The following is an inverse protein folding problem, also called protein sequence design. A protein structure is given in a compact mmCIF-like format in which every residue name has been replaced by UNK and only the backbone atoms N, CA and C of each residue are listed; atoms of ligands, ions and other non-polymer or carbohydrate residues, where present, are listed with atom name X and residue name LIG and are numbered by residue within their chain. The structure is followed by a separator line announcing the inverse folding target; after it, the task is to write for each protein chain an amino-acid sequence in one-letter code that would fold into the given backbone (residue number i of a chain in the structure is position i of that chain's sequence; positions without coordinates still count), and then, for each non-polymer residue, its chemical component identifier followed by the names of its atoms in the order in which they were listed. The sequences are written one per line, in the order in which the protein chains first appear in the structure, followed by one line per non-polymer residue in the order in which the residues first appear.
data_IF_344357467943
#
_entry.id   IF_344357467943
#
_cell.length_a   1.000
_cell.length_b   1.000
_cell.length_c   1.000
_cell.angle_alpha   90.00
_cell.angle_beta   90.00
_cell.angle_gamma   90.00
#
_symmetry.space_group_name_H-M   'P 1'
#
loop_
_entity.id
_entity.type
_entity.pdbx_description
1 polymer ?
#
# COMPACT_ATOMS: atom_id res chain seq x y z
N UNK A 1 7.82 -3.64 3.74
CA UNK A 1 5.68 -4.08 4.11
C UNK A 1 5.48 -4.62 2.93
N UNK A 2 6.19 -5.44 2.37
CA UNK A 2 5.20 -6.31 0.85
C UNK A 2 5.07 -7.16 1.44
N UNK A 3 5.07 -8.15 2.54
CA UNK A 3 4.54 -9.26 2.84
C UNK A 3 3.16 -8.98 3.30
N UNK A 4 3.12 -7.85 4.25
CA UNK A 4 1.57 -7.88 4.41
C UNK A 4 0.58 -7.88 3.26
N UNK A 5 0.57 -6.61 2.29
CA UNK A 5 -0.04 -6.94 1.12
C UNK A 5 -0.17 -8.27 0.64
N UNK A 6 1.19 -8.70 0.46
CA UNK A 6 1.18 -10.68 -0.58
C UNK A 6 -0.03 -11.40 0.73
N UNK A 7 0.23 -11.11 2.11
CA UNK A 7 -0.80 -12.19 2.81
C UNK A 7 -2.05 -11.93 2.29
N UNK A 8 -2.52 -10.87 2.42
CA UNK A 8 -3.98 -10.25 2.12
C UNK A 8 -4.31 -10.61 0.88
N UNK A 9 -3.58 -10.47 -0.43
CA UNK A 9 -4.01 -11.39 -1.64
C UNK A 9 -4.30 -12.94 -1.59
N UNK A 10 -3.08 -13.53 -0.82
CA UNK A 10 -3.41 -14.72 -0.62
C UNK A 10 -4.42 -15.22 -0.18
N UNK A 11 -4.54 -14.97 1.01
CA UNK A 11 -6.11 -14.83 2.11
C UNK A 11 -7.54 -14.76 1.25
N UNK A 12 -7.49 -13.74 0.29
CA UNK A 12 -8.42 -13.72 -0.65
C UNK A 12 -8.39 -14.20 -2.26
N UNK A 13 -7.52 -14.98 -1.92
CA UNK A 13 -7.25 -15.57 -3.26
C UNK A 13 -7.06 -14.63 -4.73
N UNK A 14 -6.41 -13.27 -4.69
CA UNK A 14 -6.21 -12.51 -5.64
C UNK A 14 -5.04 -12.70 -6.36
N UNK A 15 -5.11 -13.19 -7.68
CA UNK A 15 -3.72 -13.30 -8.37
C UNK A 15 -3.37 -11.87 -9.70
N UNK A 16 -3.77 -10.34 -8.72
CA UNK A 16 -3.38 -9.49 -9.47
C UNK A 16 -1.99 -8.93 -9.08
N UNK A 17 -1.09 -8.18 -9.76
CA UNK A 17 -0.08 -7.27 -9.47
C UNK A 17 -0.26 -6.96 -8.07
N UNK A 18 1.16 -6.94 -7.56
CA UNK A 18 1.32 -6.68 -5.99
C UNK A 18 2.56 -5.28 -6.26
N UNK A 19 2.10 -3.98 -5.78
CA UNK A 19 3.25 -2.69 -5.76
C UNK A 19 2.63 -2.63 -4.29
N UNK A 20 4.27 -1.86 -4.03
CA UNK A 20 4.16 -1.25 -2.68
C UNK A 20 4.70 0.63 -3.29
N UNK A 21 4.17 1.01 -2.42
CA UNK A 21 4.40 2.77 -2.39
C UNK A 21 4.73 3.35 -1.20
N UNK A 22 5.84 3.85 -0.99
CA UNK A 22 6.82 4.51 0.23
C UNK A 22 7.06 6.21 -0.02
N UNK A 23 5.67 6.90 -0.12
CA UNK A 23 6.64 8.33 -0.37
C UNK A 23 6.25 9.13 1.24
N UNK A 24 6.73 8.27 2.19
CA UNK A 24 6.22 8.96 3.38
C UNK A 24 4.82 9.10 4.02
N UNK A 25 4.90 10.26 4.60
CA UNK A 25 3.42 10.61 5.10
C UNK A 25 2.04 10.85 4.32
N UNK A 26 2.66 10.83 2.51
CA UNK A 26 1.53 11.00 1.56
C UNK A 26 1.27 9.31 0.93
N UNK A 27 1.71 8.23 1.34
CA UNK A 27 1.97 7.07 1.28
C UNK A 27 0.86 6.64 0.62
N UNK A 28 -0.43 6.40 1.56
CA UNK A 28 -1.71 5.99 1.62
C UNK A 28 -2.53 6.98 -0.15
N UNK A 29 -2.23 8.26 0.22
CA UNK A 29 -3.09 9.07 -1.24
C UNK A 29 -1.72 8.75 -1.69
N UNK A 30 -0.56 8.87 -2.00
CA UNK A 30 -0.21 8.49 -3.21
C UNK A 30 -0.55 7.00 -4.19
N UNK A 31 -0.83 5.71 -3.11
CA UNK A 31 -0.88 4.37 -3.62
C UNK A 31 -2.47 4.80 -4.17
N UNK A 32 -3.51 5.51 -4.30
CA UNK A 32 -5.02 5.54 -4.41
C UNK A 32 -4.62 5.94 -5.59
N UNK A 33 -4.18 7.32 -5.56
CA UNK A 33 -4.17 7.99 -6.67
C UNK A 33 -3.35 6.91 -7.84
N UNK A 34 -2.24 6.22 -7.92
CA UNK A 34 -1.76 5.36 -8.87
C UNK A 34 -2.67 4.40 -9.00
N UNK A 35 -3.82 3.77 -7.93
CA UNK A 35 -4.68 2.51 -8.25
C UNK A 35 -6.21 3.29 -9.23
N UNK A 36 -6.41 4.39 -8.88
CA UNK A 36 -7.30 5.33 -9.94
C UNK A 36 -6.89 5.16 -11.27
N UNK A 37 -5.56 5.80 -11.00
CA UNK A 37 -5.10 5.63 -12.38
C UNK A 37 -5.03 4.43 -13.00
N UNK A 38 -4.85 3.54 -12.85
CA UNK A 38 -4.69 2.25 -13.25
C UNK A 38 -5.98 1.65 -14.06
N UNK A 39 -7.05 1.93 -12.74
CA UNK A 39 -8.36 1.38 -13.48
C UNK A 39 -8.97 2.57 -14.01
N UNK A 40 -8.82 3.61 -14.52
CA UNK A 40 -9.29 4.56 -15.56
C UNK A 40 -8.40 4.12 -16.98
N UNK A 41 -7.23 3.47 -16.70
CA UNK A 41 -6.97 3.06 -18.00
C UNK A 41 -7.33 1.56 -18.16
N UNK A 42 -8.31 1.18 -17.98
CA UNK A 42 -8.85 -0.14 -18.23
C UNK A 42 -7.60 -1.63 -17.90
N UNK A 43 -6.25 -1.21 -17.53
CA UNK A 43 -5.53 -1.85 -17.02
C UNK A 43 -6.00 -2.94 -15.85
N UNK A 44 -7.02 -2.74 -15.45
CA UNK A 44 -7.43 -3.36 -14.15
C UNK A 44 -8.47 -3.66 -13.85
N UNK A 45 -9.63 -4.36 -13.70
CA UNK A 45 -11.16 -4.26 -13.75
C UNK A 45 -11.27 -4.02 -11.84
N UNK A 46 -10.33 -4.05 -10.72
CA UNK A 46 -10.42 -4.31 -9.74
C UNK A 46 -8.97 -3.53 -8.85
N UNK A 47 -9.27 -2.73 -8.32
CA UNK A 47 -7.49 -2.60 -7.12
C UNK A 47 -8.08 -2.82 -5.59
N UNK A 48 -7.34 -3.04 -4.85
CA UNK A 48 -6.83 -3.06 -3.71
C UNK A 48 -5.66 -2.18 -3.05
N UNK A 49 -6.46 -1.49 -1.99
CA UNK A 49 -5.14 -0.27 -1.98
C UNK A 49 -4.72 -0.42 -0.54
N UNK A 50 -3.97 -0.87 0.26
CA UNK A 50 -3.96 -1.45 1.89
C UNK A 50 -2.45 -0.02 2.17
N UNK A 51 -2.83 0.26 3.54
CA UNK A 51 -1.68 1.87 4.30
C UNK A 51 -2.13 1.45 5.48
N UNK A 52 -0.55 0.79 6.03
CA UNK A 52 -0.17 0.85 7.33
C UNK A 52 0.85 1.49 7.59
N UNK A 53 0.01 1.91 9.23
CA UNK A 53 1.54 2.90 9.85
C UNK A 53 1.56 2.56 11.41
N UNK A 54 2.87 1.55 11.94
CA UNK A 54 3.24 1.00 12.57
C UNK A 54 4.57 1.65 13.33
N UNK A 55 4.44 2.61 14.34
CA UNK A 55 5.61 2.36 15.41
C UNK A 55 5.79 1.59 16.06
N UNK A 56 6.74 0.74 15.86
CA UNK A 56 6.85 -0.37 17.01
C UNK A 56 8.00 0.45 18.27
N UNK A 57 9.09 0.68 17.34
CA UNK A 57 10.17 1.41 18.22
C UNK A 57 10.16 2.45 18.63
N UNK A 58 10.72 3.17 19.63
CA UNK A 58 10.81 4.42 20.55
C UNK A 58 11.87 5.03 19.36
N UNK A 59 12.66 4.48 19.06
CA UNK A 59 13.45 5.50 18.35
C UNK A 59 12.80 6.57 17.24
N UNK A 60 11.74 5.97 16.80
CA UNK A 60 11.25 7.00 15.85
C UNK A 60 10.47 8.50 16.40
N UNK A 61 10.18 7.86 17.46
CA UNK A 61 9.58 9.46 18.22
C UNK A 61 11.02 10.30 18.40
N UNK A 62 11.73 10.00 18.84
CA UNK A 62 13.56 10.57 19.25
C UNK A 62 13.60 11.13 17.85
N UNK A 63 13.49 10.90 16.61
CA UNK A 63 13.74 11.30 15.50
C UNK A 63 12.65 12.45 14.89
N UNK A 64 11.84 12.18 15.50
CA UNK A 64 10.42 13.45 15.34
C UNK A 64 10.63 14.22 16.24
N UNK A 65 11.02 14.18 17.17
CA UNK A 65 10.95 15.35 18.14
C UNK A 65 12.49 16.36 17.71
#
# INVERSE_FOLDING_TARGET
MEILIGRSLYFYDFTGQVVTCDTACSSSVATINSAVGSLRGDKYEMAIVNGYNLSLLPKLFVLLS
#
